data_IF_133818386808
#
_entry.id   IF_133818386808
#
_cell.length_a   1.000
_cell.length_b   1.000
_cell.length_c   1.000
_cell.angle_alpha   90.00
_cell.angle_beta   90.00
_cell.angle_gamma   90.00
#
_symmetry.space_group_name_H-M   'P 1'
#
loop_
_entity.id
_entity.type
_entity.pdbx_description
1 polymer ?
#
# COMPACT_ATOMS: atom_id res chain seq x y z
N UNK A 1 39.79 50.14 -12.42
CA UNK A 1 39.71 51.43 -11.54
C UNK A 1 40.01 49.78 -10.26
N UNK A 2 40.86 50.29 -9.61
CA UNK A 2 41.17 50.09 -8.26
C UNK A 2 41.60 48.91 -7.53
N UNK A 3 42.13 47.87 -7.46
CA UNK A 3 42.30 46.97 -6.44
C UNK A 3 43.22 47.60 -5.21
N UNK A 4 42.32 46.44 -4.08
CA UNK A 4 43.42 47.44 -2.44
C UNK A 4 43.63 45.92 -2.26
N UNK A 5 44.90 45.60 -2.30
CA UNK A 5 45.65 44.76 -1.55
C UNK A 5 45.69 44.81 -0.15
N UNK A 6 45.57 44.15 0.84
CA UNK A 6 45.45 43.82 2.31
C UNK A 6 46.69 42.73 2.57
N UNK A 7 47.70 43.51 3.14
CA UNK A 7 48.72 42.35 3.71
C UNK A 7 48.72 42.60 5.08
N UNK A 8 48.73 41.45 5.49
CA UNK A 8 48.77 41.16 7.15
C UNK A 8 49.93 40.92 7.57
N UNK A 9 50.97 40.90 8.05
CA UNK A 9 52.22 40.98 9.02
C UNK A 9 51.72 39.83 9.94
N UNK A 10 52.84 38.75 9.70
CA UNK A 10 53.21 37.77 10.74
C UNK A 10 54.17 38.15 12.39
N UNK A 11 53.50 38.28 12.65
CA UNK A 11 54.30 38.40 14.32
C UNK A 11 54.86 36.99 14.85
N UNK A 12 55.77 36.92 15.24
CA UNK A 12 56.74 35.55 15.95
C UNK A 12 56.79 35.77 17.40
N UNK A 13 56.37 35.34 18.59
CA UNK A 13 56.52 35.23 19.78
C UNK A 13 57.67 34.25 19.90
N UNK A 14 58.83 34.52 20.73
CA UNK A 14 59.70 33.83 21.19
C UNK A 14 59.46 32.54 21.99
N UNK A 15 60.15 31.09 22.07
CA UNK A 15 59.61 30.44 23.26
C UNK A 15 60.31 30.51 24.47
N UNK A 16 59.76 29.45 25.49
CA UNK A 16 60.29 29.92 26.79
C UNK A 16 61.81 28.83 27.13
N UNK A 17 62.30 30.00 28.25
CA UNK A 17 63.92 28.98 28.36
C UNK A 17 63.00 28.02 29.29
N UNK A 18 64.10 27.03 29.50
CA UNK A 18 64.09 25.80 30.60
C UNK A 18 64.42 26.06 32.05
N UNK A 19 63.59 25.72 32.86
CA UNK A 19 63.94 25.84 34.30
C UNK A 19 65.61 24.97 34.81
N UNK A 20 66.18 25.16 35.68
CA UNK A 20 67.41 23.77 36.47
C UNK A 20 66.65 23.10 37.41
N UNK A 21 67.07 22.13 36.65
CA UNK A 21 66.49 20.31 37.47
C UNK A 21 67.84 20.20 38.95
N UNK A 22 67.14 19.99 40.00
CA UNK A 22 67.31 19.49 41.31
C UNK A 22 67.69 18.31 41.32
N UNK A 23 68.65 17.78 41.49
CA UNK A 23 68.65 16.21 41.91
C UNK A 23 68.05 15.93 43.28
N UNK A 24 67.14 14.89 43.03
CA UNK A 24 66.71 14.07 44.35
C UNK A 24 67.38 12.79 44.76
N UNK A 25 67.97 12.67 45.96
CA UNK A 25 68.32 11.29 46.01
C UNK A 25 67.27 10.78 46.99
N UNK A 26 67.35 9.22 45.82
CA UNK A 26 66.33 8.15 46.08
C UNK A 26 66.69 7.40 47.59
N UNK A 27 66.02 7.64 48.60
CA UNK A 27 65.64 6.68 49.67
C UNK A 27 64.71 5.70 49.31
N UNK A 28 65.54 4.37 49.41
CA UNK A 28 65.09 2.74 49.55
C UNK A 28 63.77 2.93 50.40
N UNK A 29 62.78 2.99 50.20
CA UNK A 29 61.62 2.05 51.08
C UNK A 29 61.77 0.77 51.20
N UNK A 30 61.13 -0.02 52.37
CA UNK A 30 60.69 -1.57 51.84
C UNK A 30 60.05 -2.07 51.33
N UNK A 31 60.13 -2.79 50.30
CA UNK A 31 59.35 -3.17 49.38
C UNK A 31 57.96 -3.91 50.10
N UNK A 32 56.52 -3.93 50.36
CA UNK A 32 55.50 -4.63 50.98
C UNK A 32 55.29 -5.55 49.54
N UNK A 33 54.94 -6.72 49.73
CA UNK A 33 54.28 -7.41 49.11
C UNK A 33 53.00 -7.46 48.63
N UNK A 34 52.05 -7.25 47.33
CA UNK A 34 51.12 -6.95 46.66
C UNK A 34 50.08 -8.40 47.57
N UNK A 35 49.68 -8.11 48.33
CA UNK A 35 47.95 -9.01 48.26
C UNK A 35 47.28 -9.00 47.32
N UNK A 36 47.54 -9.88 46.53
CA UNK A 36 46.21 -10.23 45.22
C UNK A 36 44.52 -10.05 46.12
N UNK A 37 44.24 -9.06 45.78
CA UNK A 37 42.21 -8.91 46.44
C UNK A 37 41.83 -9.62 44.92
N UNK A 38 41.19 -10.37 45.21
CA UNK A 38 40.27 -11.04 43.66
C UNK A 38 39.27 -9.84 43.51
N UNK A 39 39.45 -9.41 42.52
CA UNK A 39 38.81 -8.16 41.91
C UNK A 39 37.81 -9.19 41.28
N UNK A 40 36.38 -9.53 41.88
CA UNK A 40 34.96 -9.34 41.28
C UNK A 40 35.04 -9.14 40.18
N UNK A 41 34.23 -9.54 39.24
CA UNK A 41 34.00 -8.63 37.88
C UNK A 41 32.93 -8.08 37.95
N UNK A 42 32.58 -6.98 37.31
CA UNK A 42 31.55 -5.91 37.78
C UNK A 42 30.12 -6.72 37.12
N UNK A 43 29.23 -7.35 38.20
CA UNK A 43 27.68 -8.17 37.66
C UNK A 43 27.38 -6.92 36.86
N UNK A 44 27.59 -7.17 35.43
CA UNK A 44 26.42 -6.44 34.18
C UNK A 44 25.32 -6.50 34.85
N UNK A 45 24.85 -5.56 35.19
CA UNK A 45 23.35 -4.82 35.09
C UNK A 45 22.84 -5.04 33.75
N UNK A 46 21.70 -6.34 34.19
CA UNK A 46 21.20 -6.30 32.85
C UNK A 46 20.61 -5.38 31.72
N UNK A 47 20.96 -4.94 30.47
CA UNK A 47 20.46 -4.18 29.85
C UNK A 47 19.13 -4.34 29.64
N UNK A 48 18.13 -3.41 30.20
CA UNK A 48 16.11 -3.58 29.68
C UNK A 48 16.55 -4.29 28.67
N UNK A 49 15.44 -5.09 27.97
CA UNK A 49 15.31 -5.53 26.74
C UNK A 49 13.86 -4.22 26.55
N UNK A 50 14.47 -3.33 25.65
CA UNK A 50 13.25 -2.35 24.62
C UNK A 50 12.02 -3.08 24.80
N UNK A 51 10.90 -2.29 25.52
CA UNK A 51 9.91 -2.84 25.17
C UNK A 51 9.28 -2.57 24.00
N UNK A 52 9.01 -3.30 23.06
CA UNK A 52 8.80 -3.27 21.53
C UNK A 52 7.83 -2.14 21.65
N UNK A 53 8.08 -1.16 20.54
CA UNK A 53 7.19 0.08 20.34
C UNK A 53 5.94 -0.68 20.12
N UNK A 54 4.73 -0.19 20.97
CA UNK A 54 3.11 -0.45 19.88
C UNK A 54 3.61 -0.20 18.33
N UNK A 55 3.03 -1.23 17.45
CA UNK A 55 2.38 -1.19 16.19
C UNK A 55 1.97 0.12 15.56
N UNK A 56 2.45 0.87 15.24
CA UNK A 56 1.80 2.40 14.25
C UNK A 56 0.44 2.18 13.40
N UNK A 57 0.42 0.49 13.25
CA UNK A 57 -0.64 0.20 12.38
C UNK A 57 -1.11 -0.95 12.66
N UNK A 58 -2.62 -1.66 12.25
CA UNK A 58 -2.62 -2.72 12.25
C UNK A 58 -2.99 -3.31 11.36
N UNK A 59 -3.01 -4.49 10.68
CA UNK A 59 -3.99 -4.83 9.65
C UNK A 59 -5.54 -4.91 9.24
N UNK A 60 -6.38 -4.94 8.67
CA UNK A 60 -7.65 -5.16 8.79
C UNK A 60 -7.82 -6.07 8.82
N UNK A 61 -9.18 -6.39 9.63
CA UNK A 61 -9.88 -7.81 9.90
C UNK A 61 -10.11 -8.88 8.53
N UNK A 62 -8.95 -9.84 8.69
CA UNK A 62 -9.34 -10.58 7.93
C UNK A 62 -10.64 -10.84 7.09
N UNK A 63 -11.83 -11.08 7.65
CA UNK A 63 -13.29 -11.80 7.83
C UNK A 63 -13.37 -10.00 6.46
N UNK A 64 -13.31 -9.03 6.72
CA UNK A 64 -13.62 -8.07 5.54
C UNK A 64 -13.46 -8.32 4.16
N UNK A 65 -12.36 -9.37 4.03
CA UNK A 65 -12.26 -9.84 2.53
C UNK A 65 -13.30 -11.34 2.30
N UNK A 66 -14.26 -10.89 3.03
CA UNK A 66 -14.85 -12.58 2.75
C UNK A 66 -16.06 -11.57 2.25
N UNK A 67 -16.09 -12.55 0.59
CA UNK A 67 -17.23 -11.98 -0.32
C UNK A 67 -18.35 -12.92 -0.43
N UNK A 68 -19.64 -12.33 -0.28
CA UNK A 68 -20.72 -12.48 -0.51
C UNK A 68 -20.74 -14.69 -1.77
N UNK A 69 -20.39 -13.88 -2.82
CA UNK A 69 -20.06 -14.78 -4.17
C UNK A 69 -18.70 -15.45 -3.84
N UNK A 70 -18.60 -16.69 -4.78
CA UNK A 70 -17.21 -17.31 -5.29
C UNK A 70 -17.60 -16.59 -6.93
N UNK A 71 -15.89 -16.08 -7.37
CA UNK A 71 -16.04 -15.94 -8.81
C UNK A 71 -15.42 -16.29 -9.89
N UNK A 72 -15.53 -16.12 -10.62
CA UNK A 72 -14.62 -17.22 -11.93
C UNK A 72 -14.72 -16.08 -13.22
N UNK A 73 -13.74 -15.87 -14.08
CA UNK A 73 -13.52 -15.79 -15.18
C UNK A 73 -13.96 -16.52 -16.09
N UNK A 74 -14.65 -15.91 -17.36
CA UNK A 74 -15.20 -16.16 -18.24
C UNK A 74 -14.02 -16.75 -19.55
N UNK A 75 -13.38 -17.63 -19.85
CA UNK A 75 -12.36 -17.91 -20.90
C UNK A 75 -13.04 -17.98 -21.96
N UNK A 76 -14.08 -18.34 -22.23
CA UNK A 76 -14.90 -18.35 -24.10
C UNK A 76 -15.72 -17.58 -24.07
N UNK A 77 -15.18 -16.42 -24.92
CA UNK A 77 -16.09 -15.79 -24.95
C UNK A 77 -17.86 -15.98 -25.48
N UNK A 78 -17.97 -17.40 -26.20
CA UNK A 78 -19.33 -17.90 -26.62
C UNK A 78 -19.55 -18.85 -25.66
N UNK A 79 -19.39 -18.51 -24.03
CA UNK A 79 -19.84 -19.32 -23.34
C UNK A 79 -21.38 -19.04 -22.71
N UNK A 80 -21.77 -20.14 -22.59
CA UNK A 80 -23.77 -19.85 -22.81
C UNK A 80 -24.27 -20.22 -21.19
N UNK A 81 -25.27 -19.80 -21.09
CA UNK A 81 -25.94 -19.81 -19.90
C UNK A 81 -27.22 -20.17 -20.28
N UNK A 82 -27.36 -21.33 -19.16
CA UNK A 82 -28.83 -22.57 -19.43
C UNK A 82 -29.52 -22.55 -18.30
N UNK A 83 -30.92 -22.37 -18.68
CA UNK A 83 -31.81 -22.35 -17.35
C UNK A 83 -32.18 -23.14 -16.64
N UNK A 84 -31.28 -24.50 -16.64
CA UNK A 84 -31.53 -25.63 -15.97
C UNK A 84 -29.92 -25.90 -16.12
N UNK A 85 -30.11 -27.02 -14.81
CA UNK A 85 -28.83 -27.85 -14.72
C UNK A 85 -28.82 -29.21 -15.66
N UNK A 86 -30.01 -29.16 -16.14
CA UNK A 86 -30.04 -30.89 -17.31
C UNK A 86 -29.77 -29.72 -18.47
N UNK A 87 -30.50 -28.86 -19.06
CA UNK A 87 -30.28 -28.31 -20.26
C UNK A 87 -28.49 -28.14 -20.11
N UNK A 88 -27.85 -27.67 -19.34
CA UNK A 88 -26.25 -27.14 -19.49
C UNK A 88 -25.53 -28.55 -19.76
N UNK A 89 -25.76 -30.03 -18.62
CA UNK A 89 -25.32 -31.07 -19.37
C UNK A 89 -25.69 -31.65 -20.59
N UNK A 90 -27.03 -31.29 -20.96
CA UNK A 90 -27.27 -31.69 -22.66
C UNK A 90 -27.05 -30.86 -23.42
N UNK A 91 -26.02 -29.63 -22.87
CA UNK A 91 -26.08 -28.61 -23.64
C UNK A 91 -26.74 -28.19 -24.75
N UNK A 92 -28.47 -28.29 -24.70
CA UNK A 92 -29.58 -27.74 -25.02
C UNK A 92 -30.47 -26.93 -24.47
N UNK A 93 -31.52 -25.65 -25.32
CA UNK A 93 -31.95 -24.52 -24.25
C UNK A 93 -31.53 -23.53 -23.98
N UNK A 94 -30.25 -23.35 -24.24
CA UNK A 94 -29.45 -22.19 -24.13
C UNK A 94 -30.35 -21.30 -23.73
N UNK A 95 -30.54 -19.97 -22.74
CA UNK A 95 -31.84 -18.74 -23.11
C UNK A 95 -30.38 -17.37 -22.83
N UNK A 96 -29.43 -17.77 -23.09
CA UNK A 96 -28.26 -16.64 -22.86
C UNK A 96 -27.05 -17.14 -23.25
N UNK A 97 -26.38 -15.69 -23.86
CA UNK A 97 -24.79 -16.00 -23.72
C UNK A 97 -24.56 -14.93 -23.36
N UNK A 98 -22.93 -14.67 -22.72
CA UNK A 98 -21.72 -13.60 -22.09
C UNK A 98 -21.58 -12.92 -23.15
N UNK A 99 -22.31 -11.70 -24.09
CA UNK A 99 -21.95 -10.98 -25.36
C UNK A 99 -20.82 -10.02 -24.91
N UNK A 100 -20.49 -9.59 -23.89
CA UNK A 100 -19.50 -8.86 -23.58
C UNK A 100 -18.01 -9.48 -22.78
N UNK A 101 -16.78 -8.79 -23.65
CA UNK A 101 -15.56 -10.01 -23.35
C UNK A 101 -14.73 -9.03 -23.11
N UNK A 102 -13.45 -8.62 -21.89
CA UNK A 102 -13.78 -9.97 -21.20
C UNK A 102 -15.02 -9.76 -20.34
N UNK A 103 -15.35 -11.00 -19.57
CA UNK A 103 -16.37 -11.15 -18.58
C UNK A 103 -15.89 -12.00 -17.56
N UNK A 104 -16.35 -11.78 -16.08
CA UNK A 104 -16.19 -11.93 -14.94
C UNK A 104 -17.63 -12.67 -14.30
N UNK A 105 -17.73 -13.78 -13.67
CA UNK A 105 -19.01 -13.77 -13.24
C UNK A 105 -18.92 -13.99 -11.87
N UNK A 106 -20.11 -14.54 -11.18
CA UNK A 106 -20.26 -14.28 -9.76
C UNK A 106 -21.09 -15.92 -9.47
N UNK A 107 -21.03 -17.19 -8.79
CA UNK A 107 -21.02 -18.04 -8.55
C UNK A 107 -21.50 -18.43 -7.22
N UNK A 108 -22.84 -19.63 -6.81
CA UNK A 108 -23.08 -19.55 -5.46
C UNK A 108 -22.91 -21.05 -5.03
N UNK A 109 -22.98 -21.86 -5.98
CA UNK A 109 -23.05 -23.36 -5.86
C UNK A 109 -22.04 -23.91 -7.63
N UNK A 110 -22.10 -25.04 -6.89
CA UNK A 110 -21.05 -25.54 -8.23
C UNK A 110 -21.79 -27.36 -8.30
N UNK A 111 -21.89 -27.82 -8.98
CA UNK A 111 -22.89 -29.23 -9.26
C UNK A 111 -21.25 -29.85 -10.53
N UNK A 112 -21.61 -31.52 -9.97
CA UNK A 112 -20.40 -32.39 -10.94
C UNK A 112 -21.80 -33.26 -11.59
N UNK A 113 -21.81 -32.92 -12.46
CA UNK A 113 -22.73 -34.17 -13.31
C UNK A 113 -21.74 -34.64 -14.44
N UNK A 114 -21.38 -36.24 -14.69
CA UNK A 114 -21.04 -37.16 -16.04
C UNK A 114 -19.86 -36.61 -16.08
N UNK A 115 -18.83 -36.04 -14.79
CA UNK A 115 -17.40 -35.58 -14.96
C UNK A 115 -17.30 -34.27 -14.96
N UNK A 116 -18.21 -33.82 -15.61
CA UNK A 116 -18.30 -32.15 -15.37
C UNK A 116 -18.63 -31.33 -14.85
N UNK A 117 -18.16 -30.00 -14.43
CA UNK A 117 -17.98 -28.95 -13.14
C UNK A 117 -19.52 -28.09 -13.81
N UNK A 118 -20.21 -27.78 -13.21
CA UNK A 118 -21.19 -26.49 -13.79
C UNK A 118 -21.54 -25.72 -12.24
N UNK A 119 -21.80 -24.69 -12.44
CA UNK A 119 -21.54 -23.43 -12.05
C UNK A 119 -23.00 -22.53 -12.01
N UNK A 120 -23.53 -22.55 -10.77
CA UNK A 120 -25.26 -21.28 -10.75
C UNK A 120 -24.68 -20.36 -10.59
N UNK A 121 -24.97 -19.42 -11.80
CA UNK A 121 -25.02 -18.02 -11.71
C UNK A 121 -26.08 -17.18 -10.86
N UNK A 122 -26.18 -16.65 -9.58
CA UNK A 122 -27.24 -16.53 -9.08
C UNK A 122 -27.88 -14.41 -9.47
N UNK A 123 -26.93 -14.45 -10.74
CA UNK A 123 -27.17 -13.10 -11.22
C UNK A 123 -27.87 -12.73 -12.51
N UNK A 124 -27.62 -14.03 -13.23
CA UNK A 124 -28.36 -14.67 -14.68
C UNK A 124 -29.29 -15.68 -13.99
N UNK A 125 -29.68 -16.21 -13.25
CA UNK A 125 -30.42 -16.94 -12.76
C UNK A 125 -30.12 -18.45 -13.44
N UNK A 126 -28.88 -18.89 -13.84
CA UNK A 126 -28.47 -19.46 -14.70
C UNK A 126 -27.08 -20.54 -14.78
N UNK A 127 -27.07 -21.36 -15.19
CA UNK A 127 -25.82 -22.49 -15.20
C UNK A 127 -25.48 -22.24 -16.26
N UNK A 128 -23.84 -22.69 -15.98
CA UNK A 128 -22.53 -22.65 -17.06
C UNK A 128 -21.84 -23.87 -16.56
N UNK A 129 -21.53 -23.93 -18.06
CA UNK A 129 -20.54 -24.67 -18.25
C UNK A 129 -19.00 -24.79 -17.29
N UNK A 130 -18.31 -25.49 -16.52
CA UNK A 130 -17.04 -24.92 -16.15
C UNK A 130 -15.83 -25.40 -16.83
N UNK A 131 -16.20 -25.81 -18.32
CA UNK A 131 -14.77 -25.61 -19.09
C UNK A 131 -15.19 -24.49 -19.95
N UNK A 132 -16.07 -23.75 -19.41
CA UNK A 132 -15.47 -22.15 -19.84
C UNK A 132 -15.13 -20.96 -19.17
N UNK A 133 -14.77 -21.70 -17.77
CA UNK A 133 -15.34 -21.10 -16.58
C UNK A 133 -13.86 -21.36 -15.60
N UNK A 134 -12.91 -20.03 -15.25
CA UNK A 134 -11.79 -20.11 -14.43
C UNK A 134 -11.96 -19.47 -13.30
N UNK A 135 -12.05 -20.29 -12.12
CA UNK A 135 -12.04 -19.77 -10.74
C UNK A 135 -11.37 -18.56 -10.44
N UNK A 136 -11.46 -17.93 -10.09
CA UNK A 136 -10.36 -16.39 -9.06
C UNK A 136 -10.60 -17.16 -7.80
N UNK A 137 -9.50 -16.28 -7.61
CA UNK A 137 -8.60 -15.82 -5.78
C UNK A 137 -9.18 -14.36 -5.82
N UNK A 138 -9.91 -13.45 -5.55
CA UNK A 138 -9.69 -12.15 -4.72
C UNK A 138 -8.47 -12.36 -4.08
N UNK A 139 -7.75 -10.81 -4.74
CA UNK A 139 -6.59 -10.37 -3.85
C UNK A 139 -6.47 -10.53 -2.11
N UNK A 140 -5.65 -11.22 -1.67
CA UNK A 140 -5.52 -10.15 0.19
C UNK A 140 -4.86 -9.43 0.44
N UNK A 141 -4.41 -8.66 -0.62
CA UNK A 141 -3.75 -7.59 -0.11
C UNK A 141 -4.65 -6.62 0.90
N UNK A 142 -4.33 -5.94 1.83
CA UNK A 142 -5.08 -4.96 2.83
C UNK A 142 -4.54 -3.79 3.04
N UNK A 143 -4.89 -2.64 3.24
CA UNK A 143 -4.06 -1.19 3.93
C UNK A 143 -4.26 -1.42 5.06
N UNK A 144 -3.97 -0.13 5.50
CA UNK A 144 -3.24 0.09 6.64
C UNK A 144 -4.39 0.95 7.38
N UNK A 145 -4.89 0.23 9.10
CA UNK A 145 -5.33 1.20 9.93
C UNK A 145 -4.58 1.48 11.03
N UNK A 146 -4.36 2.83 10.92
CA UNK A 146 -3.20 3.62 11.69
C UNK A 146 -3.71 3.82 13.38
N UNK A 147 -2.78 3.28 13.81
CA UNK A 147 -3.50 3.23 15.51
C UNK A 147 -3.11 4.06 16.37
N UNK A 148 -1.84 5.26 15.62
CA UNK A 148 -1.52 6.18 16.42
C UNK A 148 -0.77 7.46 15.30
N UNK A 149 -1.09 8.20 15.76
CA UNK A 149 -0.02 9.45 14.90
C UNK A 149 1.03 9.21 14.53
N UNK A 150 1.47 9.10 13.22
CA UNK A 150 2.95 9.17 12.71
C UNK A 150 3.57 10.29 11.81
N UNK A 151 4.38 10.90 11.76
CA UNK A 151 5.29 11.98 11.52
C UNK A 151 6.16 11.38 10.29
N UNK A 152 6.30 10.61 9.81
CA UNK A 152 7.40 9.87 8.83
C UNK A 152 6.19 9.17 7.78
N UNK A 153 7.00 8.95 6.08
CA UNK A 153 6.56 8.89 5.47
C UNK A 153 6.06 7.11 5.61
N UNK A 154 5.26 6.46 5.11
CA UNK A 154 5.67 5.24 4.29
C UNK A 154 4.85 4.99 3.35
N UNK A 155 4.29 2.94 3.21
CA UNK A 155 3.89 3.18 2.07
C UNK A 155 4.25 1.65 1.72
N UNK A 156 4.22 1.08 0.15
CA UNK A 156 4.34 -0.54 0.04
C UNK A 156 5.44 -0.92 -0.85
N UNK A 157 5.96 -1.72 -1.00
CA UNK A 157 6.62 -2.13 -1.98
C UNK A 157 5.37 -2.38 -3.04
N UNK A 158 5.91 -2.18 -4.57
CA UNK A 158 5.19 -2.36 -5.85
C UNK A 158 5.79 -3.45 -6.26
N UNK A 159 6.96 -4.02 -6.38
CA UNK A 159 7.06 -5.13 -7.09
C UNK A 159 8.44 -5.83 -6.36
N UNK A 160 8.70 -7.01 -6.65
CA UNK A 160 9.97 -7.64 -5.70
C UNK A 160 10.99 -6.71 -6.40
N UNK A 161 11.65 -6.49 -4.98
CA UNK A 161 12.86 -5.57 -5.68
C UNK A 161 14.15 -5.82 -4.02
N UNK A 162 15.12 -4.69 -4.38
CA UNK A 162 16.44 -5.27 -3.13
C UNK A 162 16.95 -3.62 -3.31
N UNK A 163 16.77 -3.68 -1.89
CA UNK A 163 17.41 -2.41 -1.05
C UNK A 163 19.37 -2.33 -1.31
N UNK A 164 19.36 -1.78 -1.49
CA UNK A 164 21.11 -1.14 -1.07
C UNK A 164 21.60 -0.10 -0.27
N UNK A 165 22.91 -0.11 -0.17
CA UNK A 165 23.61 0.77 0.92
C UNK A 165 23.94 2.26 0.04
N UNK A 166 24.52 2.82 0.53
CA UNK A 166 25.18 4.15 0.04
C UNK A 166 26.31 3.99 -0.84
N UNK A 167 26.69 2.71 -1.10
CA UNK A 167 28.31 2.40 -2.27
C UNK A 167 27.10 1.87 -3.04
N UNK A 168 25.78 1.32 -2.71
CA UNK A 168 24.99 0.62 -3.95
C UNK A 168 24.91 -1.03 -3.65
N UNK A 169 26.00 -1.42 -2.59
CA UNK A 169 25.68 -2.39 -2.65
C UNK A 169 24.53 -3.39 -1.95
N UNK A 170 23.79 -4.16 -2.40
CA UNK A 170 22.50 -5.01 -2.32
C UNK A 170 22.62 -5.33 -0.37
N UNK A 171 21.62 -5.32 0.12
CA UNK A 171 21.49 -5.35 1.99
C UNK A 171 20.23 -6.38 1.44
N UNK A 172 19.47 -6.38 1.49
CA UNK A 172 17.88 -7.47 1.68
C UNK A 172 17.18 -7.53 0.64
N UNK A 173 16.67 -8.45 0.32
CA UNK A 173 14.84 -8.41 -0.27
C UNK A 173 14.01 -7.70 0.33
N UNK A 174 12.95 -6.88 -0.77
CA UNK A 174 11.71 -7.01 -0.56
C UNK A 174 10.75 -7.33 -0.81
N UNK A 175 9.29 -8.09 -0.70
CA UNK A 175 8.57 -8.50 -1.71
C UNK A 175 7.24 -7.38 -1.81
N UNK A 176 6.74 -7.52 -3.09
CA UNK A 176 5.89 -6.95 -3.14
C UNK A 176 4.62 -6.68 -1.52
N UNK A 177 3.92 -5.35 -1.94
CA UNK A 177 3.26 -5.24 -0.83
C UNK A 177 3.55 -5.16 0.57
N UNK A 178 5.26 -5.23 0.50
CA UNK A 178 5.55 -5.38 1.96
C UNK A 178 5.66 -3.67 2.28
N UNK A 179 5.04 -3.45 3.79
CA UNK A 179 5.10 -2.49 4.36
C UNK A 179 6.28 -1.78 4.68
N UNK A 180 6.80 -0.64 4.35
CA UNK A 180 7.96 0.28 4.82
C UNK A 180 7.77 1.28 5.23
N UNK A 181 8.77 2.01 5.93
CA UNK A 181 8.59 3.68 6.61
C UNK A 181 9.84 3.98 6.26
N UNK A 182 9.64 5.52 6.33
CA UNK A 182 11.00 6.34 6.69
C UNK A 182 11.61 6.42 7.53
N UNK A 183 12.82 6.14 7.49
CA UNK A 183 14.21 6.26 8.37
C UNK A 183 14.89 7.71 8.04
N UNK A 184 15.26 8.04 9.40
CA UNK A 184 15.92 9.56 9.15
C UNK A 184 17.43 8.86 8.46
N UNK A 185 18.06 9.48 7.39
CA UNK A 185 19.21 9.44 7.72
C UNK A 185 20.24 10.91 7.09
N UNK A 186 21.47 10.75 7.58
CA UNK A 186 22.27 11.56 7.51
C UNK A 186 22.47 11.90 6.35
N UNK A 187 22.72 11.30 5.32
CA UNK A 187 22.76 11.30 3.62
C UNK A 187 21.28 11.17 2.93
N UNK A 188 20.90 11.96 1.90
CA UNK A 188 20.07 11.37 1.44
C UNK A 188 20.67 11.19 -0.51
N UNK A 189 19.82 10.14 -0.95
CA UNK A 189 20.42 9.50 -1.77
C UNK A 189 19.45 9.76 -2.96
N UNK A 190 19.41 10.61 -4.18
CA UNK A 190 18.55 10.89 -5.17
C UNK A 190 17.83 9.74 -5.65
N UNK A 191 17.00 9.53 -6.06
CA UNK A 191 15.58 8.51 -6.17
C UNK A 191 15.44 7.55 -5.52
N UNK A 192 15.68 7.52 -3.95
CA UNK A 192 16.03 6.30 -3.25
C UNK A 192 15.04 7.03 -2.24
N UNK A 193 14.33 6.04 -1.32
CA UNK A 193 13.76 5.80 -0.19
C UNK A 193 14.37 5.48 0.96
N UNK A 194 14.44 6.52 2.07
CA UNK A 194 15.79 5.47 3.18
C UNK A 194 14.34 4.63 4.04
N UNK A 195 15.06 3.60 4.21
CA UNK A 195 14.45 2.10 5.11
C UNK A 195 15.40 1.91 6.23
N UNK A 196 16.04 2.49 6.54
CA UNK A 196 17.50 2.05 7.15
C UNK A 196 18.40 2.77 7.50
N UNK A 197 18.97 3.30 8.23
CA UNK A 197 20.55 3.75 8.28
C UNK A 197 21.18 4.04 7.63
N UNK A 198 21.70 2.66 6.88
CA UNK A 198 22.48 3.41 5.74
C UNK A 198 21.55 1.89 4.93
N UNK A 199 20.11 2.29 4.37
CA UNK A 199 19.77 1.22 3.34
C UNK A 199 18.18 1.95 2.66
N UNK A 200 18.34 1.72 1.61
CA UNK A 200 17.65 2.38 0.66
C UNK A 200 16.69 1.66 -0.55
N UNK A 201 15.74 2.02 -0.75
CA UNK A 201 14.93 1.41 -1.94
C UNK A 201 14.69 2.42 -2.94
N UNK A 202 14.70 1.78 -4.22
CA UNK A 202 14.56 2.64 -5.44
C UNK A 202 12.85 3.40 -5.07
N UNK A 203 12.77 4.50 -5.00
CA UNK A 203 11.73 5.33 -5.04
C UNK A 203 10.56 4.92 -6.19
N UNK A 204 10.78 4.58 -7.50
CA UNK A 204 9.68 4.12 -8.43
C UNK A 204 9.33 2.49 -7.98
N UNK A 205 10.10 2.30 -6.57
CA UNK A 205 9.54 0.56 -6.42
C UNK A 205 8.87 1.18 -4.94
N UNK A 206 8.22 1.99 -4.50
CA UNK A 206 7.77 2.09 -3.41
C UNK A 206 6.44 3.19 -3.54
N UNK A 207 5.19 2.57 -3.31
CA UNK A 207 4.09 4.06 -3.71
C UNK A 207 4.05 4.51 -1.87
N UNK A 208 4.44 5.62 -1.72
CA UNK A 208 4.60 6.54 -0.47
C UNK A 208 3.15 7.31 -0.15
N UNK A 209 3.00 7.34 0.70
CA UNK A 209 1.97 8.13 1.76
C UNK A 209 2.65 8.99 2.93
N UNK A 210 2.45 10.16 2.21
CA UNK A 210 2.70 11.44 3.58
C UNK A 210 1.43 11.83 4.35
N UNK A 211 1.43 11.53 6.07
CA UNK A 211 0.92 11.00 7.00
C UNK A 211 0.28 12.65 7.29
N UNK A 212 0.19 14.33 6.49
CA UNK A 212 0.28 15.15 6.66
C UNK A 212 -0.99 15.27 5.89
N UNK A 213 -2.14 16.21 6.65
CA UNK A 213 -3.08 16.39 5.53
C UNK A 213 -2.77 17.05 4.39
N UNK A 214 -3.30 16.95 3.40
CA UNK A 214 -2.64 17.07 1.83
C UNK A 214 -3.54 18.84 1.72
N UNK A 215 -2.22 19.58 1.22
CA UNK A 215 -2.27 21.30 1.27
C UNK A 215 -3.62 21.41 0.10
N UNK A 216 -3.99 20.41 -1.19
CA UNK A 216 -4.93 21.01 -1.49
C UNK A 216 -6.13 20.15 -1.03
N UNK A 217 -6.48 19.70 -0.19
CA UNK A 217 -8.09 19.39 0.53
C UNK A 217 -8.59 20.89 0.95
N UNK A 218 -7.86 21.14 0.94
CA UNK A 218 -8.49 22.61 1.54
C UNK A 218 -8.71 22.63 2.95
N UNK A 219 -8.87 24.51 3.27
CA UNK A 219 -9.09 24.63 5.07
C UNK A 219 -9.85 24.02 5.42
N UNK A 220 -9.79 23.91 6.86
CA UNK A 220 -10.52 23.19 7.53
C UNK A 220 -11.41 22.09 7.21
N UNK A 221 -11.12 20.86 6.32
CA UNK A 221 -11.16 20.04 6.02
C UNK A 221 -11.08 18.69 6.56
N UNK A 222 -11.59 18.17 7.75
CA UNK A 222 -11.06 17.57 8.62
C UNK A 222 -11.37 15.90 8.53
N UNK A 223 -12.42 15.39 7.59
CA UNK A 223 -13.13 14.39 7.07
C UNK A 223 -13.10 13.94 5.98
N UNK A 224 -12.73 13.19 5.24
CA UNK A 224 -12.51 13.24 3.56
C UNK A 224 -11.84 11.84 3.24
N UNK A 225 -11.83 11.44 2.10
CA UNK A 225 -11.34 10.63 1.42
C UNK A 225 -10.59 11.60 0.41
N UNK A 226 -9.19 11.25 0.41
CA UNK A 226 -8.05 11.69 -0.50
C UNK A 226 -7.07 10.41 -1.21
N UNK A 227 -7.49 10.60 -2.93
CA UNK A 227 -7.16 9.86 -3.84
C UNK A 227 -5.56 10.43 -4.13
N UNK A 228 -4.64 9.97 -4.51
CA UNK A 228 -3.36 10.68 -4.90
C UNK A 228 -3.12 9.71 -6.40
N UNK A 229 -3.34 9.83 -7.51
CA UNK A 229 -3.62 8.92 -8.76
C UNK A 229 -1.90 8.68 -9.54
N UNK A 230 -0.90 10.21 -8.84
CA UNK A 230 0.91 9.57 -9.37
C UNK A 230 0.92 8.69 -8.20
N UNK A 231 0.68 8.53 -7.00
CA UNK A 231 1.25 7.24 -6.18
C UNK A 231 0.20 6.27 -6.26
N UNK A 232 -0.58 6.13 -6.74
CA UNK A 232 -2.06 5.14 -6.81
C UNK A 232 -2.35 4.60 -5.14
N UNK A 233 -2.43 5.74 -4.11
CA UNK A 233 -3.15 5.20 -3.17
C UNK A 233 -4.14 5.74 -2.77
N UNK A 234 -4.71 5.58 -1.74
CA UNK A 234 -5.66 5.60 -0.92
C UNK A 234 -5.59 6.48 0.81
N UNK A 235 -6.14 7.22 1.25
CA UNK A 235 -5.87 7.89 2.35
C UNK A 235 -6.92 8.54 3.02
N UNK A 236 -7.56 8.05 4.62
CA UNK A 236 -8.81 8.37 4.73
C UNK A 236 -8.04 9.36 6.13
N UNK A 237 -8.95 10.55 6.20
CA UNK A 237 -8.77 11.35 7.26
C UNK A 237 -9.73 11.30 8.07
N UNK A 238 -9.58 11.51 9.33
CA UNK A 238 -11.35 11.60 10.32
C UNK A 238 -10.53 12.62 11.33
N UNK A 239 -10.96 13.90 11.84
CA UNK A 239 -10.94 14.90 12.60
C UNK A 239 -9.41 15.57 12.78
N UNK A 240 -9.25 15.36 11.16
CA UNK A 240 -7.69 15.77 10.63
C UNK A 240 -6.83 14.98 10.65
N UNK A 241 -6.87 13.87 10.96
CA UNK A 241 -5.80 12.63 11.66
C UNK A 241 -6.30 11.22 10.64
N UNK A 242 -5.00 11.06 9.85
CA UNK A 242 -5.23 9.99 8.87
C UNK A 242 -5.14 8.53 9.39
N UNK A 243 -6.45 8.10 9.64
CA UNK A 243 -7.20 6.75 10.09
C UNK A 243 -6.60 5.32 9.63
N UNK A 244 -6.55 5.82 7.99
CA UNK A 244 -6.90 4.23 6.63
C UNK A 244 -5.63 4.64 5.27
N UNK A 245 -4.83 4.09 5.28
CA UNK A 245 -4.33 3.83 3.75
C UNK A 245 -4.23 2.94 3.35
N UNK A 246 -4.31 2.70 1.83
CA UNK A 246 -4.24 1.56 1.27
C UNK A 246 -3.54 1.95 -0.19
N UNK A 247 -3.17 1.37 -1.19
CA UNK A 247 -2.87 1.28 -2.78
C UNK A 247 -4.16 1.07 -3.55
N UNK A 248 -4.51 1.78 -4.25
CA UNK A 248 -5.62 1.78 -5.70
C UNK A 248 -5.28 1.46 -7.02
N UNK A 249 -6.29 1.21 -7.69
CA UNK A 249 -6.18 0.87 -8.90
C UNK A 249 -6.92 2.12 -9.64
N UNK A 250 -6.47 2.88 -10.17
CA UNK A 250 -7.16 4.24 -10.80
C UNK A 250 -7.43 3.58 -12.33
N UNK A 251 -7.97 4.73 -13.13
CA UNK A 251 -8.15 4.61 -14.93
C UNK A 251 -6.92 4.66 -15.43
N UNK A 252 -6.30 3.57 -16.22
CA UNK A 252 -5.78 3.58 -16.94
C UNK A 252 -5.89 4.86 -18.16
N UNK A 253 -4.69 5.37 -18.38
CA UNK A 253 -4.95 6.44 -19.85
C UNK A 253 -5.46 7.55 -19.19
N UNK A 254 -5.25 7.87 -17.88
CA UNK A 254 -5.80 9.14 -16.90
C UNK A 254 -7.17 8.98 -16.84
N UNK A 255 -7.94 7.87 -17.45
CA UNK A 255 -9.46 8.17 -17.14
C UNK A 255 -10.07 8.44 -15.87
N UNK A 256 -9.30 8.36 -14.98
CA UNK A 256 -10.06 9.00 -13.87
C UNK A 256 -9.71 10.63 -13.61
N UNK A 257 -10.66 11.63 -13.23
CA UNK A 257 -10.41 12.38 -13.36
C UNK A 257 -9.83 13.29 -12.22
N UNK A 258 -9.32 14.54 -11.91
CA UNK A 258 -9.24 14.97 -10.84
C UNK A 258 -10.12 16.01 -10.44
N UNK A 259 -10.38 16.21 -9.37
CA UNK A 259 -11.84 16.94 -8.71
C UNK A 259 -11.72 16.74 -6.93
N UNK A 260 -13.32 17.15 -6.99
CA UNK A 260 -13.72 17.66 -5.67
C UNK A 260 -15.08 16.77 -5.60
N UNK A 261 -15.32 15.72 -5.02
CA UNK A 261 -16.57 15.15 -4.97
C UNK A 261 -17.19 14.64 -4.01
N UNK A 262 -18.24 14.31 -3.91
CA UNK A 262 -18.87 13.49 -2.72
C UNK A 262 -19.59 12.00 -2.94
N UNK A 263 -19.58 11.15 -2.33
CA UNK A 263 -20.07 9.97 -2.20
C UNK A 263 -21.86 10.33 -2.31
N UNK A 264 -22.61 9.62 -3.68
CA UNK A 264 -23.62 10.44 -4.03
C UNK A 264 -24.70 8.99 -3.67
N UNK A 265 -23.86 8.04 -3.73
CA UNK A 265 -24.91 6.43 -4.15
C UNK A 265 -23.80 4.96 -3.29
N UNK A 266 -24.38 4.18 -2.54
CA UNK A 266 -23.59 3.34 -2.30
C UNK A 266 -24.65 2.07 -2.27
N UNK A 267 -24.43 0.88 -2.93
CA UNK A 267 -24.40 -0.26 -3.02
C UNK A 267 -23.73 -1.48 -2.79
N UNK A 268 -24.36 -3.00 -1.87
CA UNK A 268 -23.35 -3.48 -1.62
C UNK A 268 -22.90 -4.21 -2.61
N UNK A 269 -23.35 -5.02 -3.37
CA UNK A 269 -23.47 -5.09 -5.09
C UNK A 269 -23.63 -4.70 -6.44
N UNK A 270 -22.90 -5.13 -7.01
CA UNK A 270 -23.48 -4.25 -8.62
C UNK A 270 -22.74 -5.29 -9.47
N UNK A 271 -23.55 -4.84 -10.93
CA UNK A 271 -22.68 -5.65 -11.93
C UNK A 271 -22.10 -4.16 -12.40
N UNK A 272 -21.02 -4.16 -13.50
CA UNK A 272 -20.15 -3.21 -14.02
C UNK A 272 -20.90 -3.49 -15.48
N UNK A 273 -21.07 -2.70 -16.43
CA UNK A 273 -20.80 -2.91 -18.20
C UNK A 273 -20.41 -1.64 -18.25
N UNK A 274 -20.02 -1.29 -19.88
CA UNK A 274 -19.58 -0.01 -20.15
C UNK A 274 -20.98 0.89 -20.69
N UNK A 275 -20.82 2.10 -20.79
CA UNK A 275 -21.56 2.91 -21.23
C UNK A 275 -21.91 2.05 -22.80
N UNK A 276 -23.10 2.17 -23.23
CA UNK A 276 -23.29 1.72 -24.29
C UNK A 276 -23.02 2.39 -25.65
N UNK A 277 -22.63 3.67 -25.63
CA UNK A 277 -21.80 4.24 -26.61
C UNK A 277 -20.20 4.12 -26.42
N UNK A 278 -19.61 3.11 -25.79
CA UNK A 278 -18.26 2.36 -25.59
C UNK A 278 -18.01 1.56 -26.22
N UNK A 279 -16.77 1.66 -27.08
CA UNK A 279 -16.01 0.66 -27.84
C UNK A 279 -15.30 -0.18 -27.01
N UNK A 280 -15.35 -0.08 -25.54
CA UNK A 280 -15.13 -1.37 -24.65
C UNK A 280 -16.05 -2.20 -24.22
N UNK A 281 -15.79 -3.49 -24.07
CA UNK A 281 -17.01 -4.55 -24.17
C UNK A 281 -15.84 -5.12 -22.89
N UNK A 282 -16.85 -5.05 -21.45
CA UNK A 282 -16.63 -6.10 -20.82
C UNK A 282 -18.09 -6.18 -19.86
N UNK A 283 -17.90 -7.46 -18.98
CA UNK A 283 -19.18 -7.69 -18.17
C UNK A 283 -18.56 -8.00 -16.87
N UNK A 284 -18.99 -7.39 -15.82
CA UNK A 284 -17.94 -7.98 -14.54
C UNK A 284 -19.27 -7.63 -13.36
N UNK A 285 -19.50 -8.99 -12.73
CA UNK A 285 -20.73 -9.39 -11.69
C UNK A 285 -20.13 -8.97 -10.70
N UNK A 286 -21.43 -9.49 -9.88
CA UNK A 286 -21.15 -8.57 -8.20
C UNK A 286 -20.23 -8.01 -7.46
N UNK A 287 -19.74 -7.00 -8.07
CA UNK A 287 -18.86 -5.99 -7.87
C UNK A 287 -19.31 -5.82 -6.19
N UNK A 288 -18.47 -5.62 -5.44
CA UNK A 288 -18.62 -5.32 -4.15
C UNK A 288 -18.39 -4.09 -3.84
N UNK A 289 -19.44 -3.48 -2.73
CA UNK A 289 -18.61 -2.09 -2.03
C UNK A 289 -19.05 -1.03 -3.17
N UNK A 290 -19.94 -0.92 -4.22
CA UNK A 290 -19.55 -0.02 -5.11
C UNK A 290 -20.42 1.34 -4.35
N UNK A 291 -19.37 2.32 -4.93
CA UNK A 291 -19.83 4.20 -3.72
C UNK A 291 -19.41 4.84 -5.52
N UNK A 292 -20.50 5.65 -5.87
CA UNK A 292 -19.99 6.70 -6.74
C UNK A 292 -19.92 7.86 -6.16
N UNK A 293 -19.17 8.42 -6.57
CA UNK A 293 -18.85 9.99 -6.53
C UNK A 293 -19.32 10.49 -7.94
N UNK A 294 -19.43 10.58 -9.11
CA UNK A 294 -19.23 11.21 -10.27
C UNK A 294 -20.16 10.49 -11.71
N UNK A 295 -21.02 10.22 -11.48
CA UNK A 295 -21.82 9.92 -12.63
C UNK A 295 -21.83 8.32 -11.85
N UNK A 296 -21.18 7.44 -13.51
CA UNK A 296 -20.87 6.10 -13.05
C UNK A 296 -19.49 5.65 -12.77
N UNK A 297 -18.37 6.89 -11.86
CA UNK A 297 -17.31 6.55 -11.51
C UNK A 297 -17.37 6.16 -10.01
N UNK A 298 -16.81 5.78 -9.53
CA UNK A 298 -17.18 5.14 -8.18
C UNK A 298 -16.24 4.40 -7.61
N UNK A 299 -16.07 4.31 -6.33
CA UNK A 299 -15.03 3.07 -5.54
C UNK A 299 -15.24 1.89 -5.68
N UNK A 300 -14.94 0.71 -5.52
CA UNK A 300 -15.30 -0.64 -5.40
C UNK A 300 -14.43 -1.58 -5.36
N UNK A 301 -14.59 -2.67 -4.37
CA UNK A 301 -13.65 -3.64 -4.48
C UNK A 301 -13.45 -4.71 -6.08
N UNK A 302 -12.37 -4.90 -6.76
CA UNK A 302 -11.77 -5.60 -7.89
C UNK A 302 -11.42 -7.07 -7.35
N UNK A 303 -11.92 -8.01 -7.43
CA UNK A 303 -11.49 -9.65 -6.96
C UNK A 303 -11.30 -9.46 -8.35
N UNK A 304 -10.93 -9.43 -9.94
CA UNK A 304 -10.43 -10.16 -10.30
C UNK A 304 -8.76 -9.45 -11.46
N UNK A 305 -8.46 -8.92 -9.92
CA UNK A 305 -7.04 -8.48 -10.31
C UNK A 305 -6.56 -8.35 -9.30
N UNK A 306 -5.02 -8.34 -9.19
CA UNK A 306 -3.97 -7.86 -7.83
C UNK A 306 -3.01 -6.94 -8.58
N UNK A 307 -3.36 -5.62 -9.04
CA UNK A 307 -2.63 -4.84 -9.80
C UNK A 307 -2.62 -3.71 -8.67
N UNK A 308 -2.77 -3.38 -7.63
CA UNK A 308 -2.97 -2.42 -6.45
C UNK A 308 -1.80 -1.55 -6.71
N UNK A 309 -1.80 -0.29 -6.27
CA UNK A 309 -0.38 0.50 -7.14
C UNK A 309 -0.01 0.69 -8.24
N UNK A 310 -0.87 0.08 -9.40
CA UNK A 310 -0.79 0.63 -10.84
C UNK A 310 -1.95 0.93 -11.29
N UNK A 311 -2.46 1.93 -12.32
CA UNK A 311 -3.29 2.11 -13.01
C UNK A 311 -3.53 0.83 -14.09
N UNK A 312 -5.32 0.48 -13.72
CA UNK A 312 -5.62 -0.61 -14.40
C UNK A 312 -7.11 -0.73 -14.41
N UNK A 313 -7.60 0.55 -14.72
CA UNK A 313 -9.39 0.51 -14.51
C UNK A 313 -9.81 1.42 -15.62
N UNK A 314 -11.17 1.74 -16.21
CA UNK A 314 -11.73 2.43 -17.15
C UNK A 314 -12.18 3.53 -16.35
N UNK A 315 -11.82 4.42 -15.03
CA UNK A 315 -12.02 5.59 -14.60
C UNK A 315 -12.36 5.45 -13.00
N UNK A 316 -13.05 4.14 -12.93
CA UNK A 316 -13.19 3.88 -11.17
C UNK A 316 -12.22 3.47 -10.68
N UNK A 317 -12.49 3.77 -8.94
CA UNK A 317 -10.98 3.73 -8.09
C UNK A 317 -11.13 2.09 -7.63
N UNK A 318 -10.21 1.61 -8.11
CA UNK A 318 -10.50 -0.45 -7.10
C UNK A 318 -10.04 -0.44 -6.16
N UNK A 319 -10.44 -0.99 -5.13
CA UNK A 319 -9.71 -1.28 -3.84
C UNK A 319 -9.63 -2.62 -3.72
N UNK A 320 -8.37 -3.34 -2.95
CA UNK A 320 -9.22 -5.03 -2.63
C UNK A 320 -10.48 -5.23 -1.90
N UNK A 321 -10.81 -6.09 -2.11
CA UNK A 321 -12.78 -6.50 -1.76
C UNK A 321 -12.30 -6.16 0.18
N UNK A 322 -11.16 -6.26 0.68
CA UNK A 322 -11.73 -6.01 2.18
C UNK A 322 -11.05 -4.35 2.44
N UNK A 323 -10.57 -3.91 1.80
CA UNK A 323 -10.05 -2.00 2.03
C UNK A 323 -11.55 -1.48 1.35
N UNK A 324 -12.53 -2.20 0.25
CA UNK A 324 -13.62 -1.45 -0.31
C UNK A 324 -14.61 -1.39 0.79
N UNK A 325 -14.50 -2.93 1.78
CA UNK A 325 -16.08 -3.34 2.58
C UNK A 325 -15.61 -2.03 3.31
N UNK A 326 -14.22 -1.93 4.14
CA UNK A 326 -13.70 -0.94 5.22
C UNK A 326 -14.26 0.35 4.61
N UNK A 327 -13.71 0.97 3.93
CA UNK A 327 -14.14 2.42 3.14
C UNK A 327 -16.18 2.13 3.04
N UNK A 328 -16.38 1.19 2.77
CA UNK A 328 -18.02 1.02 2.30
C UNK A 328 -18.92 1.31 3.69
N UNK A 329 -17.70 0.96 4.83
CA UNK A 329 -18.35 0.91 6.33
C UNK A 329 -18.43 1.91 6.04
N UNK A 330 -17.29 2.43 6.24
CA UNK A 330 -16.71 3.77 7.14
C UNK A 330 -17.42 5.17 6.33
N UNK A 331 -17.46 5.42 5.12
CA UNK A 331 -18.03 6.71 4.43
C UNK A 331 -19.31 6.22 4.08
N UNK A 332 -20.03 7.66 4.83
CA UNK A 332 -21.39 7.77 4.66
C UNK A 332 -21.86 8.51 3.02
N UNK A 333 -23.12 9.16 3.12
CA UNK A 333 -23.32 9.65 1.86
C UNK A 333 -23.20 11.37 2.14
N UNK A 334 -22.63 11.77 1.23
CA UNK A 334 -21.87 13.39 0.72
C UNK A 334 -20.75 13.35 1.41
N UNK A 335 -19.83 11.78 1.88
CA UNK A 335 -18.79 11.92 2.65
C UNK A 335 -17.99 12.50 1.13
N UNK A 336 -16.96 13.44 1.38
CA UNK A 336 -15.71 13.98 0.83
C UNK A 336 -15.01 13.28 0.19
N UNK A 337 -14.74 13.31 -1.32
CA UNK A 337 -13.60 13.13 -1.94
C UNK A 337 -13.36 13.94 -2.51
N UNK A 338 -10.93 14.15 -2.82
CA UNK A 338 -10.45 14.21 -3.26
C UNK A 338 -9.89 13.93 -4.11
N UNK A 339 -9.72 13.96 -5.48
CA UNK A 339 -8.79 13.40 -6.56
C UNK A 339 -8.07 13.95 -7.23
N UNK A 340 -6.14 13.80 -6.92
CA UNK A 340 -5.34 14.97 -7.04
C UNK A 340 -4.91 13.91 -7.65
N UNK A 341 -3.63 14.40 -8.55
CA UNK A 341 -2.44 14.24 -8.92
C UNK A 341 -1.14 14.07 -8.25
N UNK A 342 -1.92 14.85 -7.03
CA UNK A 342 -0.42 14.83 -6.14
C UNK A 342 0.69 16.06 -6.11
N UNK A 343 0.30 17.17 -6.44
CA UNK A 343 1.23 18.59 -6.24
C UNK A 343 2.08 18.75 -4.65
#
# INVERSE_FOLDING_TARGET
MLAVFMLFLSACSPAPTPAPTVPVTETALPMLTPTIMATFPPTQTPTPTPTPEPAWYQPLDPSLGVLKYNYAEVMNPHAKVYASLEDAVAQTGNYGHLSNYPAYVAYTTTEMRDGRTFYFDPVNFGWMDGADLQALTPSKFTGLLLTREVTFRFGWVLADTQSVNAAGTPIQKYSRYQVVHEVPAVIQKPGYFTVGADEWLPEDKVALVSPQVPADAGANTCRFIYVNLVKQTLTVYDNCKLVFATLISSGANSWTFEGRFAILYKVEYSSITPPPESTSKYYIQGVPYFMTYAGNFGFHGAYWHDAFGTPASHGCINLSPADAKWLYDWAGLGERVIISAGK
#
